data_IF_900538081970
#
_entry.id   IF_900538081970
#
_cell.length_a   1.000
_cell.length_b   1.000
_cell.length_c   1.000
_cell.angle_alpha   90.00
_cell.angle_beta   90.00
_cell.angle_gamma   90.00
#
_symmetry.space_group_name_H-M   'P 1'
#
loop_
_entity.id
_entity.type
_entity.pdbx_description
1 polymer ?
#
# COMPACT_ATOMS: atom_id res chain seq x y z
N UNK A 1 -18.84 9.07 -2.18
CA UNK A 1 -18.41 8.37 -1.49
C UNK A 1 -16.73 7.98 -1.95
N UNK A 2 -15.73 7.51 -0.81
CA UNK A 2 -14.70 7.14 -0.94
C UNK A 2 -14.45 6.01 -1.82
N UNK A 3 -13.72 5.81 -2.70
CA UNK A 3 -13.58 4.25 -3.40
C UNK A 3 -12.89 3.59 -2.11
N UNK A 4 -13.32 2.10 -1.63
CA UNK A 4 -13.12 1.68 -0.74
C UNK A 4 -11.62 1.24 -0.96
N UNK A 5 -10.73 0.80 -2.05
CA UNK A 5 -9.82 0.07 -2.42
C UNK A 5 -8.69 1.44 -2.24
N UNK A 6 -9.00 2.83 -2.93
CA UNK A 6 -7.94 3.50 -2.78
C UNK A 6 -7.87 4.26 -1.75
N UNK A 7 -8.35 4.04 -0.21
CA UNK A 7 -8.70 4.90 0.94
C UNK A 7 -8.52 4.24 1.29
N UNK A 8 -8.99 2.54 2.01
CA UNK A 8 -8.87 1.71 2.53
C UNK A 8 -7.63 0.12 2.61
N UNK A 9 -7.49 0.26 1.56
CA UNK A 9 -6.50 -0.42 1.24
C UNK A 9 -5.31 0.21 0.73
N UNK A 10 -5.29 0.73 -0.64
CA UNK A 10 -4.16 1.83 -0.89
C UNK A 10 -3.58 3.33 -0.18
N UNK A 11 -4.33 3.53 0.63
CA UNK A 11 -3.63 4.69 1.80
C UNK A 11 -2.90 4.13 2.73
N UNK A 12 -3.49 2.84 3.64
CA UNK A 12 -2.13 2.19 4.70
C UNK A 12 -0.93 1.57 3.67
N UNK A 13 -0.97 1.11 2.87
CA UNK A 13 -0.07 0.62 1.59
C UNK A 13 0.79 1.07 1.42
N UNK A 14 0.38 2.68 1.29
CA UNK A 14 1.51 3.65 0.57
C UNK A 14 2.06 4.32 2.20
N UNK A 15 1.19 4.25 3.41
CA UNK A 15 2.38 4.79 4.53
C UNK A 15 2.75 3.88 5.14
N UNK A 16 2.73 2.35 4.81
CA UNK A 16 3.89 1.49 4.92
C UNK A 16 5.06 1.76 4.21
N UNK A 17 5.07 2.21 2.98
CA UNK A 17 5.97 1.99 1.83
C UNK A 17 6.57 3.17 2.38
N UNK A 18 6.32 4.47 2.61
CA UNK A 18 6.73 5.63 3.05
C UNK A 18 7.66 5.33 4.51
N UNK A 19 7.59 4.15 5.38
CA UNK A 19 7.85 4.12 6.47
C UNK A 19 9.19 3.51 6.26
N UNK A 20 8.92 2.22 5.33
CA UNK A 20 10.07 1.54 4.87
C UNK A 20 11.23 2.64 4.24
N UNK A 21 10.91 3.09 3.25
CA UNK A 21 11.67 3.64 2.60
C UNK A 21 12.48 4.78 3.64
N UNK A 22 12.35 5.19 4.52
CA UNK A 22 12.82 5.58 5.62
C UNK A 22 14.12 5.44 6.41
N UNK A 23 14.52 3.86 6.18
CA UNK A 23 15.24 2.69 6.82
C UNK A 23 15.95 1.64 5.76
N UNK A 24 15.26 2.10 4.40
CA UNK A 24 16.38 1.51 3.25
C UNK A 24 17.37 2.19 2.80
N UNK A 25 18.53 1.42 2.53
CA UNK A 25 19.80 2.02 1.95
C UNK A 25 19.12 1.90 0.56
N UNK A 26 19.23 3.07 -0.32
CA UNK A 26 18.86 3.19 -1.69
C UNK A 26 20.72 3.64 -2.26
N UNK A 27 20.92 2.67 -3.10
CA UNK A 27 22.07 3.64 -3.97
C UNK A 27 22.14 4.63 -4.36
N UNK A 28 23.04 5.27 -4.14
CA UNK A 28 23.59 6.88 -4.49
C UNK A 28 23.17 7.62 -5.90
N UNK A 29 23.19 6.87 -7.10
CA UNK A 29 22.73 6.91 -8.29
C UNK A 29 22.07 5.62 -9.15
N UNK A 30 20.85 5.84 -8.52
CA UNK A 30 19.58 4.37 -8.90
C UNK A 30 19.62 4.40 -10.70
N UNK A 31 19.89 3.70 -11.55
CA UNK A 31 18.85 3.96 -12.96
C UNK A 31 17.41 3.69 -12.40
N UNK A 32 16.88 3.98 -13.18
CA UNK A 32 15.20 3.85 -14.08
C UNK A 32 15.36 2.44 -13.73
N UNK A 33 15.57 1.53 -14.21
CA UNK A 33 15.56 -0.30 -14.28
C UNK A 33 15.57 -0.50 -12.70
N UNK A 34 16.94 -0.10 -11.52
CA UNK A 34 16.89 -0.62 -10.48
C UNK A 34 15.85 -0.13 -9.39
N UNK A 35 15.28 1.68 -9.95
CA UNK A 35 14.38 2.17 -8.82
C UNK A 35 12.98 1.23 -9.37
N UNK A 36 12.38 0.86 -10.09
CA UNK A 36 11.74 0.02 -10.36
C UNK A 36 11.32 -1.20 -9.96
N UNK A 37 12.45 -1.94 -10.03
CA UNK A 37 12.95 -3.33 -9.22
C UNK A 37 12.72 -3.01 -7.74
N UNK A 38 13.62 -1.91 -7.35
CA UNK A 38 13.41 -2.22 -5.99
C UNK A 38 11.29 -1.46 -5.24
N UNK A 39 11.09 -0.59 -6.17
CA UNK A 39 9.56 -0.92 -6.43
C UNK A 39 8.67 -1.57 -5.92
N UNK A 40 9.06 -2.69 -6.76
CA UNK A 40 8.27 -3.53 -6.68
C UNK A 40 8.54 -4.67 -5.81
N UNK A 41 9.60 -5.44 -5.63
CA UNK A 41 10.01 -5.70 -4.43
C UNK A 41 9.81 -5.17 -3.22
N UNK A 42 9.55 -4.33 -2.57
CA UNK A 42 9.29 -3.35 -1.84
C UNK A 42 8.08 -3.49 -1.44
N UNK A 43 7.10 -3.06 -2.56
CA UNK A 43 5.10 -3.58 -2.38
C UNK A 43 5.03 -4.78 -2.33
N UNK A 44 5.72 -5.60 -2.72
CA UNK A 44 5.24 -7.27 -2.33
C UNK A 44 5.46 -7.83 -1.04
N UNK A 45 6.77 -7.04 -0.34
CA UNK A 45 7.03 -7.33 0.82
C UNK A 45 6.03 -6.57 2.13
N UNK A 46 5.55 -5.09 1.30
CA UNK A 46 4.87 -4.50 2.24
C UNK A 46 3.57 -5.01 2.25
N UNK A 47 3.02 -5.50 0.89
CA UNK A 47 1.57 -6.19 1.14
C UNK A 47 1.97 -7.34 1.89
N UNK A 48 2.58 -8.19 2.06
CA UNK A 48 2.52 -9.45 2.88
C UNK A 48 1.81 -8.85 4.30
N UNK A 49 1.66 -7.30 4.61
CA UNK A 49 1.83 -6.42 5.72
C UNK A 49 0.25 -6.09 6.38
N UNK A 50 -0.75 -6.11 5.07
CA UNK A 50 -1.54 -5.93 4.49
C UNK A 50 -2.63 -7.15 4.52
N UNK A 51 -3.35 -7.64 5.87
CA UNK A 51 -3.97 -8.51 6.32
C UNK A 51 -5.35 -8.48 5.02
N UNK A 52 -5.74 -9.52 5.10
CA UNK A 52 -7.03 -9.80 4.21
C UNK A 52 -8.81 -9.33 5.33
N UNK A 53 -8.29 -9.28 6.21
CA UNK A 53 -9.52 -8.20 7.13
C UNK A 53 -9.26 -7.00 6.78
N UNK A 54 -8.16 -5.92 6.53
CA UNK A 54 -7.92 -4.41 5.93
C UNK A 54 -8.56 -4.80 5.45
N UNK A 55 -8.54 -5.47 3.90
CA UNK A 55 -9.11 -5.70 2.34
C UNK A 55 -10.31 -5.83 3.16
N UNK A 56 -11.15 -6.89 3.09
CA UNK A 56 -12.69 -6.69 3.89
C UNK A 56 -13.44 -5.66 4.44
N UNK A 57 -12.69 -5.46 5.88
CA UNK A 57 -13.27 -4.84 6.43
C UNK A 57 -13.43 -2.98 5.96
N UNK A 58 -12.40 -3.10 4.66
CA UNK A 58 -12.78 -1.53 4.10
C UNK A 58 -13.86 -1.89 2.53
N UNK A 59 -14.38 -2.86 2.28
CA UNK A 59 -15.26 -3.04 1.05
C UNK A 59 -16.60 -3.08 1.97
N UNK A 60 -16.49 -3.66 3.45
CA UNK A 60 -17.79 -3.88 4.19
C UNK A 60 -18.09 -2.53 4.42
N UNK A 61 -17.16 -1.82 5.25
CA UNK A 61 -17.60 -0.26 5.27
C UNK A 61 -18.26 0.26 4.47
N UNK A 62 -17.80 0.46 3.02
CA UNK A 62 -18.29 1.14 2.01
C UNK A 62 -19.70 0.41 1.67
N UNK A 63 -20.34 -0.82 2.18
CA UNK A 63 -21.50 -1.13 2.01
C UNK A 63 -22.56 -0.60 2.31
N UNK A 64 -21.95 -0.52 4.11
CA UNK A 64 -22.66 -0.05 5.17
C UNK A 64 -23.03 1.37 4.47
N UNK A 65 -22.23 2.52 4.19
CA UNK A 65 -22.50 3.51 3.77
C UNK A 65 -23.78 3.42 2.94
N UNK A 66 -23.83 2.21 1.55
CA UNK A 66 -24.63 2.61 0.57
C UNK A 66 -26.08 2.22 1.14
N UNK A 67 -26.16 2.38 2.58
CA UNK A 67 -27.35 1.82 2.88
C UNK A 67 -28.16 2.14 3.42
N UNK A 68 -27.40 3.83 3.60
CA UNK A 68 -28.15 4.82 4.58
C UNK A 68 -28.57 5.98 3.48
#
# INVERSE_FOLDING_TARGET
VCQPLDVGVIGPLKAKLRSHWLLEEVAEKPTAAEKRMTMIKRTIAMWEDVSEDIVKSSFSKALSYASI
#
